data_IF_761653345168
#
_entry.id   IF_761653345168
#
_cell.length_a   1.000
_cell.length_b   1.000
_cell.length_c   1.000
_cell.angle_alpha   90.00
_cell.angle_beta   90.00
_cell.angle_gamma   90.00
#
_symmetry.space_group_name_H-M   'P 1'
#
loop_
_entity.id
_entity.type
_entity.pdbx_description
1 polymer ?
#
# COMPACT_ATOMS: atom_id res chain seq x y z
N UNK A 1 12.35 -30.75 6.63
CA UNK A 1 13.13 -30.22 7.49
C UNK A 1 11.78 -30.34 8.85
N UNK A 2 12.32 -30.26 9.87
CA UNK A 2 11.25 -30.23 11.11
C UNK A 2 11.53 -29.12 11.65
N UNK A 3 10.35 -27.79 11.68
CA UNK A 3 10.63 -26.94 12.44
C UNK A 3 10.70 -26.92 14.00
N UNK A 4 11.98 -26.12 14.31
CA UNK A 4 12.02 -25.74 15.94
C UNK A 4 12.18 -24.65 16.28
N UNK A 5 11.77 -24.12 17.49
CA UNK A 5 11.79 -22.67 18.28
C UNK A 5 12.97 -23.13 18.83
N UNK A 6 13.58 -21.61 18.80
CA UNK A 6 14.59 -21.09 20.05
C UNK A 6 13.73 -20.09 21.15
N UNK A 7 13.85 -20.64 22.50
CA UNK A 7 13.58 -19.30 23.19
C UNK A 7 15.01 -19.03 24.06
N UNK A 8 15.86 -18.05 23.40
CA UNK A 8 16.91 -17.89 23.88
C UNK A 8 17.15 -17.00 25.44
N UNK A 9 15.72 -17.02 26.13
CA UNK A 9 16.42 -16.75 27.49
C UNK A 9 15.37 -17.75 28.75
N UNK A 10 14.92 -19.25 28.04
CA UNK A 10 14.33 -19.89 28.76
C UNK A 10 15.07 -20.36 29.99
N UNK A 11 16.39 -20.65 30.11
CA UNK A 11 17.16 -21.14 31.65
C UNK A 11 17.97 -19.57 32.14
N UNK A 12 16.90 -18.37 32.07
CA UNK A 12 17.35 -17.44 32.47
C UNK A 12 19.11 -16.51 32.11
N UNK A 13 18.78 -16.71 30.27
CA UNK A 13 19.82 -15.77 29.90
C UNK A 13 19.34 -15.16 28.89
N UNK A 14 20.23 -13.87 28.30
CA UNK A 14 19.78 -12.63 27.77
C UNK A 14 18.57 -13.06 27.01
N UNK A 15 17.76 -12.17 27.12
CA UNK A 15 16.64 -12.20 25.94
C UNK A 15 16.90 -11.75 24.85
N UNK A 16 17.28 -11.55 23.52
CA UNK A 16 17.83 -11.86 22.32
C UNK A 16 16.42 -11.46 21.55
N UNK A 17 15.89 -10.35 21.52
CA UNK A 17 14.47 -10.16 20.92
C UNK A 17 15.12 -10.26 18.91
N UNK A 18 15.75 -9.54 18.80
CA UNK A 18 16.63 -9.34 17.57
C UNK A 18 17.36 -10.94 16.53
N UNK A 19 16.50 -11.62 16.89
CA UNK A 19 17.12 -12.63 15.66
C UNK A 19 15.65 -12.54 14.76
N UNK A 20 15.93 -12.36 13.52
CA UNK A 20 14.97 -12.23 12.76
C UNK A 20 15.25 -12.85 11.68
N UNK A 21 14.84 -13.61 10.30
CA UNK A 21 14.92 -14.25 9.31
C UNK A 21 16.31 -13.78 8.46
N UNK A 22 16.83 -14.79 7.75
CA UNK A 22 18.07 -15.15 7.44
C UNK A 22 19.52 -15.42 8.40
N UNK A 23 18.75 -14.70 9.70
CA UNK A 23 20.39 -15.06 10.50
C UNK A 23 20.58 -16.63 10.87
N UNK A 24 21.63 -17.14 11.09
CA UNK A 24 21.85 -18.63 11.14
C UNK A 24 22.05 -18.29 12.77
N UNK A 25 21.20 -19.42 13.52
CA UNK A 25 21.73 -19.17 15.02
C UNK A 25 22.02 -20.94 15.48
N UNK A 26 23.15 -21.11 16.22
CA UNK A 26 24.16 -22.65 16.37
C UNK A 26 23.42 -22.19 18.07
N UNK A 27 22.78 -23.51 18.55
CA UNK A 27 22.74 -23.38 20.43
C UNK A 27 22.97 -24.59 20.36
N UNK A 28 23.06 -24.71 21.98
CA UNK A 28 23.46 -26.22 22.80
C UNK A 28 22.43 -25.97 23.84
N UNK A 29 21.79 -26.93 23.96
CA UNK A 29 20.74 -26.84 25.64
C UNK A 29 20.10 -28.04 25.12
N UNK A 30 18.77 -28.44 26.07
CA UNK A 30 18.11 -29.15 26.31
C UNK A 30 16.67 -28.65 25.36
N UNK A 31 16.49 -29.98 24.14
CA UNK A 31 15.20 -29.66 23.49
C UNK A 31 14.04 -30.17 24.50
N UNK A 32 13.05 -29.13 24.52
CA UNK A 32 11.97 -29.32 25.16
C UNK A 32 10.36 -29.05 24.02
N UNK A 33 9.59 -30.44 24.73
CA UNK A 33 8.48 -30.08 23.78
C UNK A 33 7.54 -29.69 24.48
N UNK A 34 6.68 -28.50 23.64
CA UNK A 34 5.84 -27.29 24.11
C UNK A 34 5.29 -26.97 22.58
N UNK A 35 3.86 -27.02 23.06
CA UNK A 35 2.58 -26.21 21.68
C UNK A 35 2.63 -27.42 20.76
N UNK A 36 3.19 -28.42 21.09
CA UNK A 36 2.57 -29.49 19.43
C UNK A 36 3.92 -29.53 18.66
N UNK A 37 5.29 -28.79 19.25
CA UNK A 37 6.79 -28.10 18.98
C UNK A 37 7.91 -28.61 19.92
N UNK A 38 8.71 -28.41 18.98
CA UNK A 38 10.03 -28.62 19.99
C UNK A 38 10.59 -27.33 19.98
N UNK A 39 11.24 -26.48 21.05
CA UNK A 39 12.04 -25.54 21.27
C UNK A 39 13.06 -26.16 21.96
N UNK A 40 14.41 -25.51 21.98
CA UNK A 40 15.33 -25.44 22.11
C UNK A 40 15.99 -24.03 23.01
N UNK A 41 16.01 -24.87 24.60
CA UNK A 41 16.23 -23.80 25.53
C UNK A 41 17.61 -24.20 25.67
N UNK A 42 18.84 -22.62 24.98
CA UNK A 42 20.00 -22.82 25.13
C UNK A 42 20.85 -22.47 26.48
N UNK A 43 21.54 -23.40 27.26
CA UNK A 43 22.63 -22.93 27.82
C UNK A 43 23.17 -22.21 27.15
N UNK A 44 23.78 -22.59 25.59
CA UNK A 44 24.75 -21.40 25.31
C UNK A 44 24.11 -21.01 23.86
N UNK A 45 24.50 -19.86 22.98
CA UNK A 45 23.98 -20.18 21.56
C UNK A 45 24.97 -18.56 21.10
N UNK A 46 25.02 -18.74 19.43
CA UNK A 46 25.56 -17.70 19.00
C UNK A 46 24.79 -17.62 17.45
N UNK A 47 24.57 -16.24 17.12
CA UNK A 47 24.01 -15.92 15.89
C UNK A 47 24.77 -15.05 15.18
N UNK A 48 24.45 -15.12 13.75
CA UNK A 48 25.24 -15.03 12.56
C UNK A 48 24.51 -14.88 11.68
N UNK A 49 25.07 -13.50 10.85
CA UNK A 49 24.34 -12.87 9.68
C UNK A 49 23.53 -12.03 10.00
N UNK A 50 22.79 -11.33 9.15
CA UNK A 50 22.10 -9.80 9.29
C UNK A 50 20.80 -10.03 8.64
N UNK A 51 19.79 -9.11 9.13
CA UNK A 51 18.57 -9.30 8.46
C UNK A 51 19.03 -8.63 6.78
N UNK A 52 18.08 -8.97 5.76
CA UNK A 52 18.50 -8.22 4.76
C UNK A 52 17.32 -7.31 4.66
N UNK A 53 18.07 -6.11 4.52
CA UNK A 53 17.33 -5.09 3.65
C UNK A 53 18.16 -4.44 2.17
N UNK A 54 17.11 -3.81 1.55
CA UNK A 54 17.03 -3.63 0.19
C UNK A 54 16.46 -2.61 -0.44
N UNK A 55 17.05 -1.40 -0.40
CA UNK A 55 16.13 -0.16 -0.94
C UNK A 55 16.31 -0.29 -2.60
N UNK A 56 15.17 -0.17 -2.92
CA UNK A 56 14.92 -0.19 -4.23
C UNK A 56 15.49 1.19 -5.08
N UNK A 57 15.94 0.88 -6.40
CA UNK A 57 16.37 1.55 -7.76
C UNK A 57 15.23 3.03 -7.68
N UNK A 58 15.94 4.02 -7.74
CA UNK A 58 15.51 5.45 -8.07
C UNK A 58 14.48 4.89 -9.63
N UNK A 59 13.04 5.80 -9.91
CA UNK A 59 12.87 5.54 -11.09
C UNK A 59 14.04 6.59 -12.05
N UNK A 60 13.74 6.09 -13.16
CA UNK A 60 14.21 6.77 -14.54
C UNK A 60 13.62 8.32 -14.76
N UNK A 61 13.98 9.02 -14.91
CA UNK A 61 12.77 10.63 -15.59
C UNK A 61 11.43 10.12 -16.40
N UNK A 62 11.99 9.04 -17.49
CA UNK A 62 10.44 8.47 -17.92
C UNK A 62 10.21 7.15 -17.55
N UNK A 63 10.20 6.39 -16.32
CA UNK A 63 9.71 5.34 -15.71
C UNK A 63 8.11 6.03 -14.66
N UNK A 64 7.20 5.23 -15.17
CA UNK A 64 5.89 5.18 -14.00
C UNK A 64 6.12 4.01 -13.24
N UNK A 65 6.05 4.75 -11.60
CA UNK A 65 6.02 3.53 -10.95
C UNK A 65 5.06 3.12 -10.15
N UNK A 66 4.70 1.45 -9.97
CA UNK A 66 3.41 1.48 -9.45
C UNK A 66 3.81 0.53 -7.94
N UNK A 67 3.47 0.94 -6.64
CA UNK A 67 4.20 -0.19 -5.41
C UNK A 67 3.03 -0.70 -5.21
N UNK A 68 2.84 -2.16 -4.43
CA UNK A 68 2.31 -2.54 -3.64
C UNK A 68 2.66 -2.94 -2.30
N UNK A 69 1.89 -2.38 -1.23
CA UNK A 69 2.36 -2.55 0.26
C UNK A 69 0.96 -2.62 1.38
N UNK A 70 1.18 -4.28 1.70
CA UNK A 70 0.38 -4.46 3.24
C UNK A 70 1.14 -3.62 4.56
N UNK A 71 0.04 -2.94 4.71
CA UNK A 71 1.29 -1.39 5.64
C UNK A 71 0.52 -2.49 7.43
N UNK A 72 -0.27 -3.18 7.64
CA UNK A 72 0.19 -4.33 8.96
C UNK A 72 -0.95 -3.55 10.32
N UNK A 73 -2.08 -3.46 9.66
CA UNK A 73 -3.31 -2.76 10.53
C UNK A 73 -3.17 -1.68 10.71
N UNK A 74 -3.07 -0.99 9.65
CA UNK A 74 -3.67 0.90 9.97
C UNK A 74 -4.65 1.39 10.74
N UNK A 75 -4.80 0.77 11.86
CA UNK A 75 -6.33 1.02 12.05
C UNK A 75 -6.02 1.89 13.03
N UNK A 76 -7.50 2.94 13.39
CA UNK A 76 -7.94 4.02 14.69
C UNK A 76 -7.61 3.00 16.33
N UNK A 77 -7.73 2.02 16.07
CA UNK A 77 -7.55 1.41 17.59
C UNK A 77 -5.98 0.70 17.91
N UNK A 78 -5.40 1.43 17.05
CA UNK A 78 -3.62 0.89 17.52
C UNK A 78 -3.39 1.55 18.24
N UNK A 79 -2.96 1.11 19.37
CA UNK A 79 -1.82 2.00 20.50
C UNK A 79 -0.48 2.41 19.37
N UNK A 80 -0.06 2.03 18.81
CA UNK A 80 1.06 2.11 18.16
C UNK A 80 1.40 3.68 16.65
N UNK A 81 0.00 4.19 16.54
CA UNK A 81 -0.51 4.91 15.69
C UNK A 81 1.22 6.08 15.35
N UNK A 82 1.59 6.54 16.55
CA UNK A 82 2.44 7.13 16.49
C UNK A 82 4.32 6.73 16.48
N UNK A 83 4.10 5.47 15.91
CA UNK A 83 5.10 4.50 15.65
C UNK A 83 5.23 4.40 14.36
N UNK A 84 3.89 3.65 13.95
CA UNK A 84 3.69 3.66 12.64
C UNK A 84 3.50 4.51 11.37
N UNK A 85 2.83 5.75 12.13
CA UNK A 85 3.17 6.39 10.23
C UNK A 85 4.59 6.72 10.27
N UNK A 86 5.51 7.04 11.23
CA UNK A 86 6.58 8.05 10.91
C UNK A 86 7.51 5.98 10.33
N UNK A 87 7.18 5.47 10.22
CA UNK A 87 7.78 3.85 9.85
C UNK A 87 7.16 3.90 8.48
N UNK A 88 6.01 4.06 8.02
CA UNK A 88 5.53 3.53 7.00
C UNK A 88 6.15 4.69 5.95
N UNK A 89 5.96 6.32 6.03
CA UNK A 89 5.97 7.31 5.72
C UNK A 89 7.73 7.04 4.69
N UNK A 90 8.67 6.88 5.98
CA UNK A 90 10.18 6.07 5.65
C UNK A 90 9.98 5.45 4.88
N UNK A 91 9.57 3.52 4.87
CA UNK A 91 9.32 3.00 4.58
C UNK A 91 9.24 3.32 2.64
N UNK A 92 8.06 4.08 2.58
CA UNK A 92 7.37 4.38 1.41
C UNK A 92 8.54 5.03 0.50
N UNK A 93 9.25 6.28 1.45
CA UNK A 93 9.92 7.43 0.67
C UNK A 93 11.32 7.00 0.47
N UNK A 94 12.31 6.25 1.78
CA UNK A 94 13.51 5.45 1.68
C UNK A 94 13.75 4.36 0.86
N UNK A 95 12.69 3.32 1.14
CA UNK A 95 13.02 2.00 0.71
C UNK A 95 12.39 2.11 -0.64
N UNK A 96 10.81 2.16 -0.73
CA UNK A 96 10.03 1.81 -2.06
C UNK A 96 10.68 3.31 -3.35
N UNK A 97 11.22 4.35 -2.78
CA UNK A 97 11.83 5.25 -3.31
C UNK A 97 11.04 5.98 -4.18
N UNK A 98 9.50 6.44 -2.73
CA UNK A 98 8.03 7.34 -3.36
C UNK A 98 7.84 6.97 -4.74
N UNK A 99 7.20 6.22 -5.17
CA UNK A 99 6.65 5.31 -5.83
C UNK A 99 5.11 6.58 -6.88
N UNK A 100 4.83 6.72 -7.92
CA UNK A 100 3.84 7.46 -8.43
C UNK A 100 2.43 7.01 -8.05
N UNK A 101 2.07 5.62 -7.68
CA UNK A 101 1.05 5.49 -7.24
C UNK A 101 1.55 4.21 -6.19
N UNK A 102 1.12 4.39 -4.96
CA UNK A 102 1.17 2.94 -4.28
C UNK A 102 -0.50 2.58 -3.86
N UNK A 103 -0.52 1.51 -4.18
CA UNK A 103 -1.23 0.44 -3.83
C UNK A 103 -1.45 -0.15 -2.42
N UNK A 104 -2.03 0.42 -1.32
CA UNK A 104 -1.93 0.13 0.00
C UNK A 104 -3.23 -0.86 0.52
N UNK A 105 -3.02 -2.25 1.39
CA UNK A 105 -3.69 -2.95 1.72
C UNK A 105 -3.66 -2.74 3.45
N UNK A 106 -4.56 -3.01 4.29
CA UNK A 106 -4.70 -3.23 5.84
C UNK A 106 -4.89 -1.37 6.33
N UNK A 107 -5.74 -0.56 5.52
CA UNK A 107 -5.79 0.73 5.97
C UNK A 107 -7.22 0.89 6.40
N UNK A 108 -7.19 1.51 7.96
CA UNK A 108 -8.55 1.56 8.52
C UNK A 108 -9.83 2.87 7.87
N UNK A 109 -8.89 3.67 7.62
CA UNK A 109 -9.77 4.64 6.96
C UNK A 109 -9.02 5.71 6.20
N UNK A 110 -9.55 6.41 5.47
CA UNK A 110 -9.29 7.86 4.72
C UNK A 110 -8.78 8.25 5.50
N UNK A 111 -9.47 8.91 7.14
CA UNK A 111 -8.20 10.14 8.26
C UNK A 111 -7.14 9.38 8.25
N UNK A 112 -6.93 7.70 8.51
CA UNK A 112 -5.42 7.55 8.69
C UNK A 112 -4.98 7.50 7.54
N UNK A 113 -5.10 7.49 6.44
CA UNK A 113 -4.31 7.48 5.07
C UNK A 113 -4.05 8.70 5.19
N UNK A 114 -4.79 10.35 5.42
CA UNK A 114 -4.32 11.39 4.98
C UNK A 114 -3.08 11.35 6.16
N UNK A 115 -3.44 10.83 7.28
CA UNK A 115 -2.16 11.17 8.27
C UNK A 115 -0.92 10.56 7.94
N UNK A 116 -1.16 9.30 7.28
CA UNK A 116 -0.18 8.83 7.07
C UNK A 116 0.75 10.09 5.68
N UNK A 117 0.08 10.68 4.93
CA UNK A 117 0.23 10.97 4.12
C UNK A 117 0.99 12.96 4.49
N UNK A 118 0.31 13.45 5.78
CA UNK A 118 1.28 13.97 6.29
C UNK A 118 2.58 13.62 6.54
N UNK A 119 2.96 12.57 7.15
CA UNK A 119 4.16 11.86 7.75
C UNK A 119 4.95 12.00 6.24
N UNK A 120 4.71 11.36 4.95
CA UNK A 120 5.71 11.47 4.12
C UNK A 120 5.46 12.86 3.51
N UNK A 121 4.85 14.10 3.94
CA UNK A 121 4.82 15.28 3.22
C UNK A 121 6.17 16.13 3.97
N UNK A 122 6.14 15.62 5.16
CA UNK A 122 7.42 15.82 6.20
C UNK A 122 8.31 15.46 5.92
N UNK A 123 8.58 14.09 5.30
CA UNK A 123 9.83 13.52 4.60
C UNK A 123 10.02 14.08 3.44
N UNK A 124 9.16 13.79 2.23
CA UNK A 124 9.12 14.33 0.98
C UNK A 124 8.31 14.83 0.36
N UNK A 125 7.78 16.38 0.92
CA UNK A 125 7.00 17.16 0.44
C UNK A 125 6.62 17.00 -1.31
N UNK A 126 7.63 16.87 -2.26
CA UNK A 126 7.57 16.75 -3.89
C UNK A 126 6.85 15.60 -3.84
N UNK A 127 6.56 14.66 -3.53
CA UNK A 127 5.73 13.56 -3.90
C UNK A 127 3.96 13.89 -3.80
N UNK A 128 3.55 14.99 -3.29
CA UNK A 128 2.13 15.53 -3.06
C UNK A 128 1.16 14.24 -3.72
N UNK A 129 1.42 13.27 -2.83
CA UNK A 129 0.11 12.53 -2.93
C UNK A 129 -1.39 12.92 -2.49
N UNK A 130 -1.90 12.40 -3.39
CA UNK A 130 -3.71 12.06 -2.88
C UNK A 130 -3.90 11.02 -2.65
N UNK A 131 -4.89 10.87 -1.66
CA UNK A 131 -5.25 10.00 -0.77
C UNK A 131 -6.79 9.11 -1.93
N UNK A 132 -6.60 8.16 -1.63
CA UNK A 132 -8.13 7.25 -2.49
C UNK A 132 -8.65 6.32 -1.79
N UNK A 133 -9.40 6.47 -0.94
CA UNK A 133 -10.07 5.27 0.15
C UNK A 133 -11.29 5.06 -0.23
N UNK A 134 -12.50 3.53 -0.61
CA UNK A 134 -13.06 3.64 -0.30
C UNK A 134 -13.68 2.70 0.61
N UNK A 135 -14.44 2.92 1.89
CA UNK A 135 -14.39 1.83 2.83
C UNK A 135 -15.62 0.60 2.22
N UNK A 136 -15.09 -0.40 2.92
CA UNK A 136 -15.15 -2.41 2.61
C UNK A 136 -16.23 -2.02 3.54
N UNK A 137 -16.98 -3.43 4.09
CA UNK A 137 -17.71 -3.80 5.31
C UNK A 137 -16.57 -3.94 6.73
N UNK A 138 -15.48 -4.12 6.40
CA UNK A 138 -14.41 -4.48 7.31
C UNK A 138 -13.75 -3.42 8.00
N UNK A 139 -13.06 -4.05 9.44
CA UNK A 139 -12.20 -2.53 9.79
C UNK A 139 -11.00 -2.35 9.14
N UNK A 140 -10.31 -2.38 8.24
CA UNK A 140 -9.13 -2.82 7.08
C UNK A 140 -10.02 -2.79 5.69
N UNK A 141 -9.32 -1.65 4.94
CA UNK A 141 -9.57 -1.29 3.65
C UNK A 141 -8.15 -1.10 2.28
N UNK A 142 -8.26 -1.73 1.06
CA UNK A 142 -7.43 -1.53 0.37
C UNK A 142 -7.57 0.32 -0.05
N UNK A 143 -6.22 0.81 -0.48
CA UNK A 143 -6.61 1.76 -0.53
C UNK A 143 -5.20 2.67 -1.86
N UNK A 144 -5.44 3.63 -2.03
CA UNK A 144 -4.42 4.68 -3.26
C UNK A 144 -3.55 5.54 -2.44
N UNK A 145 -2.59 6.01 -2.57
CA UNK A 145 -1.98 7.12 -2.59
C UNK A 145 -1.41 7.12 -3.77
N UNK A 146 -1.66 8.40 -4.73
CA UNK A 146 -1.82 8.92 -6.02
C UNK A 146 -0.65 9.98 -6.33
N UNK A 147 -0.04 10.49 -6.99
CA UNK A 147 1.16 12.02 -7.47
C UNK A 147 -0.06 12.57 -7.83
N UNK A 148 0.28 13.93 -7.81
CA UNK A 148 -0.48 15.04 -8.68
C UNK A 148 -0.81 14.77 -10.03
N UNK A 149 0.45 14.81 -10.67
CA UNK A 149 0.61 14.69 -12.10
C UNK A 149 0.02 13.57 -12.58
N UNK A 150 -0.72 12.33 -12.27
CA UNK A 150 -1.79 11.97 -12.85
C UNK A 150 -2.78 11.90 -12.31
N UNK A 151 -3.53 11.76 -14.02
CA UNK A 151 -4.95 12.08 -13.76
C UNK A 151 -5.82 11.12 -13.64
N UNK A 152 -6.69 11.04 -12.09
CA UNK A 152 -7.35 9.97 -11.66
C UNK A 152 -8.64 10.38 -12.41
N UNK A 153 -9.26 9.34 -13.09
CA UNK A 153 -10.23 9.58 -13.62
C UNK A 153 -11.70 8.86 -12.72
N UNK A 154 -10.92 7.82 -12.63
CA UNK A 154 -12.16 6.77 -11.53
C UNK A 154 -11.56 5.65 -10.46
N UNK A 155 -12.10 5.88 -9.44
CA UNK A 155 -11.66 5.01 -8.16
C UNK A 155 -12.74 4.08 -7.89
N UNK A 156 -13.13 2.86 -7.68
CA UNK A 156 -14.26 2.30 -7.63
C UNK A 156 -14.00 0.76 -6.82
N UNK A 157 -14.74 0.43 -5.90
CA UNK A 157 -14.99 -0.64 -5.61
C UNK A 157 -15.49 -2.04 -6.76
N UNK A 158 -14.87 -2.91 -7.21
CA UNK A 158 -15.70 -3.97 -7.17
C UNK A 158 -16.20 -5.12 -6.92
N UNK A 159 -17.38 -5.59 -6.81
CA UNK A 159 -17.67 -7.08 -6.13
C UNK A 159 -18.18 -6.43 -4.67
N UNK A 160 -18.57 -5.38 -4.65
CA UNK A 160 -19.00 -4.88 -3.22
C UNK A 160 -20.24 -5.26 -2.73
N UNK A 161 -21.06 -5.47 -3.70
CA UNK A 161 -22.36 -6.42 -3.32
C UNK A 161 -22.18 -7.66 -3.49
N UNK A 162 -21.27 -8.32 -3.73
CA UNK A 162 -21.38 -9.90 -3.99
C UNK A 162 -21.50 -10.48 -2.99
N UNK A 163 -22.06 -11.76 -3.35
CA UNK A 163 -22.20 -12.20 -1.90
C UNK A 163 -22.34 -13.80 -2.03
N UNK A 164 -20.97 -13.84 -0.62
CA UNK A 164 -21.00 -15.71 -0.53
C UNK A 164 -21.99 -16.81 -0.59
N UNK A 165 -21.96 -17.88 -1.42
CA UNK A 165 -23.03 -18.53 -1.86
C UNK A 165 -23.27 -19.72 -0.51
N UNK A 166 -22.63 -19.79 0.57
CA UNK A 166 -22.90 -20.35 1.90
C UNK A 166 -23.35 -18.82 2.45
N UNK A 167 -23.83 -17.40 2.19
CA UNK A 167 -24.80 -16.45 2.93
C UNK A 167 -23.01 -15.63 3.24
N UNK A 168 -23.81 -14.40 3.69
CA UNK A 168 -22.93 -13.42 4.21
C UNK A 168 -22.00 -12.76 2.66
N UNK A 169 -21.04 -11.84 3.25
CA UNK A 169 -20.20 -10.96 1.62
C UNK A 169 -19.49 -11.95 1.28
N UNK A 170 -19.03 -12.07 0.09
CA UNK A 170 -18.18 -12.28 -1.00
C UNK A 170 -16.76 -11.30 -0.13
N UNK A 171 -16.76 -10.32 -0.52
CA UNK A 171 -15.24 -9.47 -0.50
C UNK A 171 -15.76 -8.29 0.95
N UNK A 172 -15.26 -8.87 2.48
CA UNK A 172 -15.31 -7.85 3.24
C UNK A 172 -14.49 -6.78 2.89
N UNK A 173 -13.33 -7.20 1.82
CA UNK A 173 -12.45 -6.04 1.11
C UNK A 173 -12.57 -6.06 -0.01
N UNK A 174 -13.08 -4.98 -0.83
CA UNK A 174 -13.74 -5.36 -2.18
C UNK A 174 -12.87 -4.86 -2.81
N UNK A 175 -12.43 -5.52 -4.20
CA UNK A 175 -11.10 -5.22 -5.33
C UNK A 175 -11.41 -3.59 -5.66
N UNK A 176 -10.53 -3.40 -5.52
CA UNK A 176 -10.56 -1.63 -5.91
C UNK A 176 -9.73 -0.65 -7.03
N UNK A 177 -10.14 -0.76 -7.89
CA UNK A 177 -10.22 -0.33 -9.20
C UNK A 177 -9.57 1.27 -9.34
N UNK A 178 -8.61 1.92 -10.18
CA UNK A 178 -8.29 2.97 -10.40
C UNK A 178 -7.92 2.96 -11.63
N UNK A 179 -8.63 3.74 -12.26
CA UNK A 179 -8.48 3.98 -13.90
C UNK A 179 -7.79 5.56 -13.50
N UNK A 180 -6.65 5.80 -13.88
CA UNK A 180 -5.70 7.35 -14.85
C UNK A 180 -5.60 7.26 -15.81
N UNK A 181 -4.73 8.38 -16.26
CA UNK A 181 -4.32 8.47 -17.31
C UNK A 181 -2.95 9.78 -17.28
N UNK A 182 -1.96 9.00 -17.98
CA UNK A 182 -0.29 9.55 -17.80
C UNK A 182 -0.51 10.96 -18.70
N UNK A 183 0.07 12.15 -18.09
CA UNK A 183 0.32 12.96 -19.20
C UNK A 183 1.71 12.68 -20.11
N UNK A 184 1.47 12.16 -21.31
CA UNK A 184 2.35 11.51 -21.95
C UNK A 184 1.44 11.77 -23.71
N UNK A 185 1.73 12.22 -24.54
CA UNK A 185 1.47 12.71 -26.05
C UNK A 185 1.49 11.20 -26.59
N UNK A 186 0.38 10.45 -27.08
CA UNK A 186 -0.74 11.09 -26.71
C UNK A 186 -1.06 10.72 -24.94
N UNK A 187 -2.19 11.17 -24.50
CA UNK A 187 -2.15 10.47 -23.14
C UNK A 187 -2.52 8.95 -22.88
N UNK A 188 -1.72 8.51 -22.10
CA UNK A 188 -1.52 7.15 -22.11
C UNK A 188 -2.61 6.68 -20.84
N UNK A 189 -3.46 5.86 -21.09
CA UNK A 189 -4.52 5.02 -20.16
C UNK A 189 -3.79 4.21 -19.36
N UNK A 190 -3.97 3.75 -18.07
CA UNK A 190 -3.69 2.81 -16.77
C UNK A 190 -4.76 2.58 -16.12
N UNK A 191 -4.97 1.25 -15.94
CA UNK A 191 -6.24 0.69 -14.86
C UNK A 191 -5.15 -0.33 -14.00
N UNK A 192 -5.16 0.25 -12.45
CA UNK A 192 -4.62 -1.15 -11.75
C UNK A 192 -5.52 -0.68 -10.40
N UNK A 193 -5.84 -2.17 -10.56
CA UNK A 193 -6.97 -3.51 -9.61
C UNK A 193 -5.71 -4.08 -8.30
N UNK A 194 -6.85 -3.47 -7.07
CA UNK A 194 -5.80 -3.43 -5.79
C UNK A 194 -6.82 -4.67 -5.35
N UNK A 195 -5.78 -5.72 -4.64
CA UNK A 195 -6.43 -6.97 -4.10
C UNK A 195 -6.13 -6.95 -2.47
N UNK A 196 -6.67 -7.31 -1.53
CA UNK A 196 -6.90 -7.65 -0.30
C UNK A 196 -7.60 -9.16 -0.35
N UNK A 197 -7.45 -10.76 -0.67
CA UNK A 197 -8.10 -11.57 -0.43
C UNK A 197 -8.43 -12.10 0.78
N UNK A 198 -9.35 -13.05 0.71
CA UNK A 198 -9.28 -13.79 2.10
C UNK A 198 -8.00 -14.69 2.92
N UNK A 199 -7.34 -14.28 3.52
CA UNK A 199 -6.42 -15.59 4.59
C UNK A 199 -6.21 -16.54 4.44
N UNK A 200 -5.61 -17.62 4.26
CA UNK A 200 -5.26 -19.22 4.96
C UNK A 200 -5.93 -19.43 6.28
N UNK A 201 -5.77 -18.76 7.17
CA UNK A 201 -6.04 -18.78 8.32
C UNK A 201 -7.49 -19.41 8.60
N UNK A 202 -7.56 -20.97 9.18
CA UNK A 202 -8.56 -21.65 9.29
C UNK A 202 -8.84 -22.21 7.94
N UNK A 203 -7.41 -22.62 6.77
CA UNK A 203 -8.11 -23.30 5.63
C UNK A 203 -7.94 -24.68 6.43
N UNK A 204 -7.70 -24.97 7.28
CA UNK A 204 -7.75 -26.65 8.25
C UNK A 204 -8.75 -26.24 9.13
N UNK A 205 -8.93 -27.35 10.33
CA UNK A 205 -9.90 -27.37 11.38
C UNK A 205 -11.54 -27.03 11.10
N UNK A 206 -12.45 -26.90 11.89
CA UNK A 206 -13.69 -26.67 11.92
C UNK A 206 -14.13 -25.00 11.23
N UNK A 207 -13.10 -24.52 10.50
CA UNK A 207 -13.83 -23.18 9.70
C UNK A 207 -13.25 -23.46 8.04
N UNK A 208 -12.65 -24.69 7.61
CA UNK A 208 -12.27 -24.97 6.62
C UNK A 208 -13.10 -25.08 5.42
N UNK A 209 -14.08 -25.66 5.61
CA UNK A 209 -14.93 -25.35 4.42
C UNK A 209 -15.72 -23.57 4.19
N UNK A 210 -15.82 -22.75 5.25
CA UNK A 210 -16.07 -21.56 4.89
C UNK A 210 -14.75 -20.55 3.80
N UNK A 211 -13.93 -21.01 4.53
CA UNK A 211 -12.44 -20.31 4.46
C UNK A 211 -11.83 -20.82 2.75
N UNK A 212 -11.87 -21.89 2.50
CA UNK A 212 -11.58 -22.31 1.24
C UNK A 212 -12.75 -22.01 0.19
N UNK A 213 -14.08 -22.26 -0.10
CA UNK A 213 -15.23 -21.44 -0.65
C UNK A 213 -15.27 -20.19 -0.72
N UNK A 214 -15.25 -19.00 0.31
CA UNK A 214 -14.58 -17.95 0.43
C UNK A 214 -13.78 -17.49 -0.61
N UNK A 215 -12.42 -18.13 -0.46
CA UNK A 215 -11.18 -17.86 -1.04
C UNK A 215 -11.06 -18.31 -2.83
N UNK A 216 -12.08 -19.12 -2.50
CA UNK A 216 -12.10 -20.27 -4.34
C UNK A 216 -13.18 -18.71 -4.86
N UNK A 217 -14.32 -18.53 -4.64
CA UNK A 217 -14.88 -17.35 -4.78
C UNK A 217 -15.09 -15.96 -4.78
N UNK A 218 -14.03 -15.78 -3.96
CA UNK A 218 -13.76 -14.56 -4.75
C UNK A 218 -12.40 -14.51 -5.54
N UNK A 219 -11.53 -15.31 -5.67
CA UNK A 219 -10.90 -15.73 -7.03
C UNK A 219 -11.33 -15.29 -8.12
N UNK A 220 -12.77 -16.80 -8.48
CA UNK A 220 -13.53 -16.72 -9.39
C UNK A 220 -14.07 -15.08 -9.74
N UNK A 221 -14.71 -14.49 -8.50
CA UNK A 221 -14.95 -13.02 -9.10
C UNK A 221 -13.99 -12.20 -9.35
N UNK A 222 -12.92 -12.13 -8.88
CA UNK A 222 -11.46 -11.41 -9.48
C UNK A 222 -11.35 -11.74 -11.12
N UNK A 223 -11.35 -12.80 -10.99
CA UNK A 223 -10.91 -13.53 -12.47
C UNK A 223 -11.83 -12.82 -13.33
N UNK A 224 -13.13 -12.70 -13.11
CA UNK A 224 -14.43 -12.18 -14.18
C UNK A 224 -13.65 -10.51 -14.07
N UNK A 225 -13.22 -10.21 -12.74
CA UNK A 225 -13.08 -8.40 -13.17
C UNK A 225 -11.11 -8.33 -13.91
N UNK A 226 -10.71 -9.23 -13.85
CA UNK A 226 -10.08 -9.30 -15.11
C UNK A 226 -10.40 -9.64 -15.96
N UNK A 227 -10.73 -10.46 -16.30
CA UNK A 227 -11.44 -10.56 -18.03
C UNK A 227 -12.54 -9.69 -18.66
N UNK A 228 -12.99 -8.69 -17.98
CA UNK A 228 -13.65 -7.64 -18.08
C UNK A 228 -12.70 -6.63 -19.23
N UNK A 229 -11.36 -6.68 -18.29
CA UNK A 229 -10.40 -4.95 -18.46
C UNK A 229 -9.26 -5.74 -19.05
N UNK A 230 -9.24 -7.05 -19.82
CA UNK A 230 -8.06 -7.59 -21.13
C UNK A 230 -7.92 -6.83 -22.24
N UNK A 231 -8.79 -6.07 -22.09
CA UNK A 231 -8.79 -4.57 -23.18
C UNK A 231 -7.73 -3.21 -22.72
N UNK A 232 -7.70 -3.00 -21.60
CA UNK A 232 -7.07 -1.80 -20.53
C UNK A 232 -5.77 -2.27 -20.40
N UNK A 233 -4.71 -1.08 -19.86
CA UNK A 233 -3.33 -1.38 -19.47
C UNK A 233 -3.81 -1.98 -18.26
N UNK A 234 -4.23 -3.22 -18.00
CA UNK A 234 -4.45 -3.63 -16.48
C UNK A 234 -2.94 -4.01 -15.63
N UNK A 235 -2.68 -3.63 -15.03
CA UNK A 235 -1.83 -4.03 -13.28
C UNK A 235 -2.42 -4.58 -12.28
N UNK A 236 -3.13 -5.82 -12.05
CA UNK A 236 -3.05 -6.51 -11.00
C UNK A 236 -2.42 -6.87 -9.69
N UNK A 237 -2.12 -6.26 -8.43
CA UNK A 237 -1.72 -6.24 -7.19
C UNK A 237 -1.83 -6.24 -5.96
N UNK A 238 -1.90 -6.27 -4.55
CA UNK A 238 -1.88 -6.74 -3.80
C UNK A 238 -1.33 -7.90 -3.39
N UNK A 239 -2.28 -7.70 -1.45
CA UNK A 239 -1.90 -8.65 -1.02
C UNK A 239 -3.05 -9.89 -1.36
N UNK A 240 -2.74 -11.21 -2.38
CA UNK A 240 -3.43 -12.42 -2.57
C UNK A 240 -3.52 -13.21 -1.47
N UNK A 241 -2.90 -13.26 -0.42
CA UNK A 241 -2.81 -14.38 0.31
C UNK A 241 -2.73 -15.81 -0.52
N UNK A 242 -1.59 -15.64 -1.17
CA UNK A 242 -1.48 -17.19 -2.28
C UNK A 242 -0.75 -17.47 -2.27
N UNK A 243 -0.13 -18.74 -2.29
CA UNK A 243 1.42 -19.10 -2.59
C UNK A 243 1.20 -19.08 -4.17
N UNK A 244 2.15 -18.86 -4.88
CA UNK A 244 2.79 -19.02 -6.60
C UNK A 244 2.58 -20.69 -6.89
N UNK A 245 1.79 -21.40 -5.84
CA UNK A 245 1.42 -22.38 -6.42
C UNK A 245 0.03 -22.90 -5.66
N UNK A 246 -0.53 -24.14 -5.94
CA UNK A 246 -1.65 -24.55 -5.76
C UNK A 246 -1.68 -24.90 -4.12
N UNK A 247 -2.39 -24.20 -2.97
CA UNK A 247 -2.11 -24.73 -1.78
C UNK A 247 -2.86 -26.15 -1.30
N UNK A 248 -3.33 -27.08 -2.52
CA UNK A 248 -4.09 -28.20 -2.89
C UNK A 248 -5.88 -27.86 -2.76
N UNK A 249 -5.94 -26.91 -1.67
CA UNK A 249 -7.39 -26.77 -1.43
C UNK A 249 -7.78 -25.89 -2.64
N UNK A 250 -7.53 -24.66 -2.84
CA UNK A 250 -7.65 -23.58 -3.99
C UNK A 250 -6.58 -22.79 -4.56
N UNK A 251 -6.49 -22.72 -6.31
CA UNK A 251 -5.29 -22.39 -6.47
C UNK A 251 -5.68 -20.83 -6.69
N UNK A 252 -5.58 -19.84 -6.04
CA UNK A 252 -6.23 -18.55 -6.39
C UNK A 252 -5.25 -17.82 -7.38
N UNK A 253 -3.67 -17.75 -7.47
CA UNK A 253 -2.70 -17.05 -8.25
C UNK A 253 -3.18 -18.23 -9.63
N UNK A 254 -3.74 -19.45 -10.23
CA UNK A 254 -3.75 -19.73 -11.00
C UNK A 254 -5.30 -19.09 -11.84
N UNK A 255 -5.98 -19.16 -10.86
CA UNK A 255 -7.31 -18.91 -11.29
C UNK A 255 -7.93 -17.22 -11.59
N UNK A 256 -6.65 -16.47 -10.82
CA UNK A 256 -6.81 -14.79 -11.24
C UNK A 256 -6.14 -14.66 -12.80
N UNK A 257 -4.75 -15.26 -12.86
CA UNK A 257 -3.83 -15.51 -13.78
C UNK A 257 -4.34 -16.15 -15.47
N UNK A 258 -4.91 -16.61 -15.20
CA UNK A 258 -5.68 -17.65 -16.16
C UNK A 258 -4.60 -19.08 -16.34
N UNK A 259 -3.35 -19.00 -15.55
CA UNK A 259 -2.97 -19.65 -16.25
C UNK A 259 -3.19 -21.83 -15.80
N UNK A 260 -1.90 -22.34 -16.44
CA UNK A 260 -2.29 -24.02 -15.93
C UNK A 260 -2.34 -24.36 -14.16
N UNK A 261 -2.93 -25.09 -13.94
CA UNK A 261 -2.60 -24.97 -12.43
C UNK A 261 -2.36 -27.04 -12.12
N UNK A 262 -1.56 -27.11 -10.89
CA UNK A 262 -1.17 -28.61 -11.07
C UNK A 262 -2.73 -29.25 -10.71
N UNK A 263 -3.86 -28.63 -10.01
CA UNK A 263 -5.18 -28.84 -9.38
C UNK A 263 -5.56 -28.61 -7.78
N UNK A 264 -6.54 -28.38 -7.86
CA UNK A 264 -6.55 -28.03 -6.17
C UNK A 264 -8.00 -29.05 -5.89
N UNK A 265 -8.32 -28.97 -4.65
CA UNK A 265 -9.79 -29.14 -4.63
C UNK A 265 -10.80 -28.28 -4.97
N UNK A 266 -11.07 -27.27 -5.37
CA UNK A 266 -11.58 -26.36 -5.83
C UNK A 266 -11.22 -26.21 -7.40
N UNK A 267 -11.50 -26.66 -8.49
CA UNK A 267 -11.02 -26.87 -9.69
C UNK A 267 -10.41 -24.94 -10.53
N UNK A 268 -9.70 -25.04 -10.84
CA UNK A 268 -9.37 -23.88 -11.47
C UNK A 268 -10.42 -23.97 -12.64
N UNK A 269 -11.60 -22.53 -12.70
CA UNK A 269 -11.95 -22.03 -13.90
C UNK A 269 -11.29 -21.40 -14.89
N UNK A 270 -11.43 -21.85 -16.10
CA UNK A 270 -10.84 -21.19 -17.46
C UNK A 270 -11.64 -19.81 -17.67
N UNK A 271 -11.33 -18.92 -16.85
CA UNK A 271 -12.24 -17.50 -17.14
C UNK A 271 -10.97 -16.44 -17.80
N UNK A 272 -9.81 -16.38 -17.34
CA UNK A 272 -8.88 -15.37 -17.81
C UNK A 272 -8.07 -15.82 -19.16
N UNK A 273 -8.61 -15.52 -20.25
CA UNK A 273 -8.05 -15.61 -21.60
C UNK A 273 -8.23 -14.24 -22.14
N UNK A 274 -6.62 -13.99 -22.62
CA UNK A 274 -5.41 -14.26 -22.50
C UNK A 274 -4.72 -14.51 -20.96
N UNK A 275 -4.02 -15.40 -20.89
CA UNK A 275 -3.30 -15.40 -19.39
C UNK A 275 -2.19 -14.42 -18.95
N UNK A 276 -2.52 -14.04 -17.87
CA UNK A 276 -1.29 -12.29 -17.33
C UNK A 276 -0.35 -13.23 -17.00
N UNK A 277 0.71 -11.94 -17.40
CA UNK A 277 1.86 -12.43 -16.94
C UNK A 277 2.37 -12.47 -15.33
N UNK A 278 3.36 -12.88 -15.13
CA UNK A 278 3.44 -12.84 -13.42
C UNK A 278 4.95 -12.05 -13.76
N UNK A 279 5.22 -10.97 -13.01
CA UNK A 279 6.45 -10.02 -13.53
C UNK A 279 7.20 -10.11 -12.19
N UNK A 280 7.20 -10.96 -11.36
CA UNK A 280 8.40 -11.37 -10.49
C UNK A 280 9.00 -12.67 -11.17
N UNK A 281 8.30 -14.11 -12.14
CA UNK A 281 9.10 -14.66 -12.47
C UNK A 281 9.68 -14.04 -13.83
N UNK A 282 9.68 -12.89 -14.46
CA UNK A 282 10.74 -12.04 -15.35
C UNK A 282 11.50 -11.25 -14.77
N UNK A 283 11.53 -10.90 -13.74
CA UNK A 283 12.76 -10.08 -12.96
C UNK A 283 13.45 -10.56 -11.65
N UNK A 284 12.76 -11.40 -11.15
CA UNK A 284 13.18 -11.38 -9.37
C UNK A 284 13.93 -13.43 -9.67
N UNK A 285 14.98 -13.45 -9.33
CA UNK A 285 15.17 -14.80 -9.02
C UNK A 285 13.84 -15.49 -7.82
N UNK A 286 14.14 -16.59 -7.83
CA UNK A 286 12.90 -17.46 -6.98
C UNK A 286 13.55 -17.11 -5.51
N UNK A 287 14.61 -17.06 -5.04
CA UNK A 287 14.72 -16.83 -3.64
C UNK A 287 14.36 -15.38 -2.85
N UNK A 288 14.02 -14.67 -4.23
CA UNK A 288 13.69 -13.57 -3.68
C UNK A 288 12.28 -13.18 -4.51
N UNK A 289 11.51 -13.97 -4.25
CA UNK A 289 10.35 -13.91 -4.63
C UNK A 289 9.30 -13.48 -3.27
N UNK A 290 9.65 -13.86 -2.08
CA UNK A 290 9.01 -13.57 -1.08
C UNK A 290 8.67 -12.58 -0.69
N UNK A 291 7.58 -12.21 0.03
CA UNK A 291 6.88 -10.75 0.69
C UNK A 291 6.99 -11.12 1.98
N UNK A 292 6.56 -12.42 2.56
CA UNK A 292 6.25 -12.15 3.93
C UNK A 292 6.81 -13.54 5.02
N UNK A 293 6.76 -13.99 5.77
CA UNK A 293 7.69 -15.04 6.72
C UNK A 293 6.57 -15.40 7.78
N UNK A 294 5.97 -16.85 7.38
CA UNK A 294 5.14 -17.78 8.64
C UNK A 294 5.96 -18.53 9.03
N UNK A 295 6.22 -18.72 10.30
CA UNK A 295 6.70 -19.43 11.39
C UNK A 295 7.93 -19.97 10.60
N UNK A 296 8.74 -18.67 10.12
CA UNK A 296 10.24 -19.47 9.59
C UNK A 296 9.95 -19.54 8.48
N UNK A 297 9.51 -20.09 7.55
CA UNK A 297 9.00 -20.25 5.91
C UNK A 297 8.88 -18.43 5.07
N UNK A 298 9.56 -18.61 4.03
CA UNK A 298 9.18 -17.38 3.45
C UNK A 298 8.31 -17.45 2.52
N UNK A 299 7.54 -16.79 2.44
CA UNK A 299 6.02 -17.00 1.17
C UNK A 299 5.60 -15.88 0.69
N UNK A 300 5.60 -15.74 -0.45
CA UNK A 300 5.35 -15.33 -1.82
C UNK A 300 3.89 -15.16 -1.44
N UNK A 301 2.96 -14.06 -1.01
CA UNK A 301 1.38 -13.80 -1.31
C UNK A 301 1.27 -12.81 -1.69
N UNK A 302 2.17 -11.61 -1.92
CA UNK A 302 2.00 -10.28 -2.91
C UNK A 302 2.19 -10.52 -4.13
N UNK A 303 1.40 -10.25 -5.06
CA UNK A 303 1.63 -10.72 -6.34
C UNK A 303 1.38 -9.33 -7.39
N UNK A 304 2.09 -9.47 -8.21
CA UNK A 304 1.78 -8.60 -9.37
C UNK A 304 1.99 -9.23 -11.01
N UNK A 305 0.54 -8.95 -11.30
CA UNK A 305 -0.19 -9.48 -12.66
C UNK A 305 -0.56 -8.47 -13.32
N UNK A 306 0.29 -8.52 -14.99
CA UNK A 306 -0.05 -7.31 -15.80
C UNK A 306 -0.79 -8.53 -16.93
N UNK A 307 -1.43 -7.83 -17.84
CA UNK A 307 -1.71 -8.22 -19.27
C UNK A 307 -0.58 -7.75 -20.03
N UNK A 308 -0.88 -7.41 -21.47
CA UNK A 308 0.24 -6.95 -22.29
C UNK A 308 0.96 -6.48 -22.26
N UNK A 309 0.09 -4.86 -21.46
CA UNK A 309 0.50 -3.61 -21.08
C UNK A 309 0.87 -3.24 -22.72
N UNK A 310 0.22 -2.73 -23.96
CA UNK A 310 0.67 -2.59 -25.29
C UNK A 310 1.18 -1.05 -25.17
N UNK A 311 1.10 -0.56 -24.15
CA UNK A 311 1.55 1.34 -23.95
C UNK A 311 2.82 1.38 -23.53
N UNK A 312 2.85 0.39 -22.93
CA UNK A 312 4.31 0.00 -21.68
C UNK A 312 5.18 -0.92 -22.03
N UNK A 313 6.34 -0.75 -21.60
CA UNK A 313 7.29 -1.15 -21.58
C UNK A 313 7.83 -1.63 -19.85
N UNK A 314 7.46 -3.14 -19.34
CA UNK A 314 7.96 -2.96 -18.03
C UNK A 314 9.93 -3.02 -18.17
N UNK A 315 10.21 -2.37 -17.18
CA UNK A 315 11.87 -2.44 -17.21
C UNK A 315 12.42 -2.92 -15.80
N UNK A 316 11.56 -3.05 -14.96
CA UNK A 316 11.99 -4.04 -13.57
C UNK A 316 10.68 -4.00 -12.74
N UNK A 317 10.87 -5.26 -11.81
CA UNK A 317 10.21 -5.58 -10.67
C UNK A 317 10.86 -6.05 -9.62
N UNK A 318 10.92 -5.55 -7.86
CA UNK A 318 11.57 -5.83 -7.03
C UNK A 318 11.05 -5.67 -6.03
N UNK A 319 10.97 -6.18 -4.72
CA UNK A 319 10.76 -6.48 -3.14
C UNK A 319 11.19 -5.01 -2.72
N UNK A 320 11.44 -4.18 -2.05
CA UNK A 320 11.98 -3.57 -1.04
C UNK A 320 11.88 -4.71 0.42
N UNK A 321 13.45 -4.68 0.55
CA UNK A 321 13.75 -5.78 1.78
C UNK A 321 13.89 -4.98 3.00
N UNK A 322 12.88 -5.29 4.19
CA UNK A 322 13.69 -5.07 5.62
C UNK A 322 12.41 -4.85 6.47
N UNK A 323 11.32 -5.23 5.75
CA UNK A 323 10.27 -5.75 6.94
C UNK A 323 9.84 -7.16 7.14
N UNK A 324 9.63 -8.02 6.37
CA UNK A 324 9.09 -9.87 6.23
C UNK A 324 10.21 -10.46 7.25
N UNK A 325 11.90 -10.19 7.03
CA UNK A 325 12.67 -10.49 7.86
C UNK A 325 13.00 -9.52 9.02
N UNK A 326 12.74 -9.03 9.43
CA UNK A 326 12.94 -7.84 10.50
C UNK A 326 12.48 -8.43 12.07
N UNK A 327 13.58 -8.72 12.58
CA UNK A 327 12.63 -8.63 13.69
C UNK A 327 11.62 -7.70 14.05
N UNK A 328 10.15 -8.63 15.19
CA UNK A 328 9.03 -7.70 15.56
C UNK A 328 10.17 -6.56 17.09
N UNK A 329 11.01 -6.66 17.32
CA UNK A 329 12.07 -5.89 18.23
C UNK A 329 12.33 -4.57 17.50
N UNK A 330 12.32 -4.31 16.30
CA UNK A 330 12.60 -3.40 15.33
C UNK A 330 11.29 -2.25 15.54
N UNK A 331 9.90 -2.64 15.40
CA UNK A 331 8.76 -2.32 15.56
C UNK A 331 8.62 -1.21 15.98
N UNK A 332 9.29 -0.71 17.45
CA UNK A 332 8.65 0.07 18.34
C UNK A 332 9.85 1.52 17.95
N UNK A 333 10.89 1.26 17.00
CA UNK A 333 11.87 2.02 16.66
C UNK A 333 11.45 3.09 15.79
N UNK A 334 10.55 4.36 15.94
CA UNK A 334 10.03 4.98 14.57
C UNK A 334 10.94 5.70 13.98
N UNK A 335 12.41 5.76 14.03
CA UNK A 335 13.60 6.31 13.30
C UNK A 335 14.48 5.49 12.36
N UNK A 336 13.78 4.16 12.31
CA UNK A 336 14.30 3.34 11.62
C UNK A 336 12.97 2.78 9.83
N UNK A 337 13.84 2.21 8.87
CA UNK A 337 12.60 2.22 7.98
C UNK A 337 12.71 0.46 8.31
N UNK A 338 13.24 -0.45 9.12
CA UNK A 338 13.07 -1.83 9.27
C UNK A 338 11.84 -2.09 9.85
N UNK A 339 10.41 -3.20 9.94
CA UNK A 339 10.03 -3.71 10.29
C UNK A 339 8.95 -2.66 10.58
N UNK A 340 8.40 -1.70 9.45
CA UNK A 340 7.34 -1.20 9.30
C UNK A 340 5.89 -1.93 8.89
N UNK A 341 6.40 -2.98 8.39
CA UNK A 341 4.72 -3.90 8.10
C UNK A 341 5.54 -5.31 9.00
N UNK A 342 4.87 -6.03 8.71
CA UNK A 342 4.83 -8.10 8.62
C UNK A 342 5.62 -8.25 6.92
N UNK A 343 4.93 -7.71 6.20
CA UNK A 343 4.98 -7.63 4.77
C UNK A 343 6.03 -6.77 3.95
N UNK A 344 6.96 -7.02 3.16
CA UNK A 344 7.53 -7.08 2.38
C UNK A 344 7.04 -5.67 1.23
N UNK A 345 7.31 -4.47 0.96
CA UNK A 345 6.38 -3.56 -0.20
C UNK A 345 7.28 -4.04 -1.26
N UNK A 346 6.59 -3.50 -2.82
CA UNK A 346 7.22 -3.88 -3.64
C UNK A 346 7.09 -2.67 -4.72
N UNK A 347 7.75 -2.39 -5.88
CA UNK A 347 8.07 -1.35 -7.04
C UNK A 347 7.56 -2.04 -8.79
N UNK A 348 6.41 -2.01 -9.10
CA UNK A 348 6.77 -2.22 -11.01
C UNK A 348 7.29 -0.78 -11.05
N UNK A 349 8.05 -1.53 -12.19
CA UNK A 349 8.67 0.08 -13.01
C UNK A 349 8.28 -0.42 -14.45
N UNK A 350 7.44 0.73 -14.71
CA UNK A 350 6.97 0.77 -16.39
C UNK A 350 7.52 2.33 -17.07
N UNK A 351 8.12 1.87 -18.66
CA UNK A 351 8.25 3.44 -19.25
C UNK A 351 7.09 3.45 -19.93
N UNK A 352 6.22 4.05 -20.26
CA UNK A 352 5.11 4.22 -21.50
C UNK A 352 5.98 4.50 -22.89
N UNK A 353 4.91 3.91 -23.66
CA UNK A 353 5.86 4.06 -25.02
C UNK A 353 5.53 5.34 -25.26
N UNK A 354 4.58 6.48 -24.82
CA UNK A 354 4.51 7.94 -25.81
C UNK A 354 5.45 8.45 -24.50
N UNK A 355 6.11 9.58 -25.07
CA UNK A 355 6.53 10.21 -24.12
C UNK A 355 5.89 11.15 -23.21
N UNK A 356 6.36 11.56 -22.11
CA UNK A 356 5.87 12.39 -21.23
C UNK A 356 5.61 13.63 -21.85
N UNK A 357 5.09 14.89 -21.53
CA UNK A 357 4.88 15.89 -22.06
C UNK A 357 5.62 17.00 -20.94
N UNK A 358 6.76 17.43 -21.45
CA UNK A 358 8.00 17.94 -20.62
C UNK A 358 7.26 19.13 -19.79
N UNK A 359 7.36 19.44 -18.74
CA UNK A 359 6.48 20.62 -17.62
C UNK A 359 7.26 21.77 -18.17
N UNK A 360 7.52 22.01 -19.29
CA UNK A 360 7.85 23.09 -20.26
C UNK A 360 6.51 24.01 -20.86
N UNK A 361 6.09 22.77 -21.21
CA UNK A 361 4.62 23.27 -21.81
C UNK A 361 3.26 22.79 -21.00
N UNK A 362 3.35 22.59 -19.52
CA UNK A 362 2.49 22.57 -18.27
C UNK A 362 2.91 23.74 -17.98
N UNK A 363 3.07 25.01 -18.59
CA UNK A 363 3.01 26.66 -18.23
C UNK A 363 1.80 26.99 -18.30
N UNK A 364 0.29 26.57 -17.81
CA UNK A 364 -0.67 26.39 -17.40
C UNK A 364 -1.60 25.57 -16.19
N UNK A 365 -0.61 25.61 -15.37
CA UNK A 365 -1.40 24.83 -13.91
C UNK A 365 -3.08 25.44 -13.96
N UNK A 366 -3.59 24.90 -14.13
CA UNK A 366 -4.99 25.80 -14.44
C UNK A 366 -5.39 25.36 -12.57
N UNK A 367 -5.88 26.90 -11.97
CA UNK A 367 -6.73 27.15 -10.97
C UNK A 367 -5.96 26.82 -9.43
N UNK A 368 -5.14 26.86 -9.02
CA UNK A 368 -4.85 26.72 -7.54
C UNK A 368 -4.48 27.93 -6.47
N UNK A 369 -5.40 27.64 -5.85
CA UNK A 369 -4.80 28.99 -4.55
C UNK A 369 -3.66 28.97 -4.25
N UNK A 370 -2.16 30.26 -4.09
CA UNK A 370 -1.56 30.54 -3.96
C UNK A 370 -0.73 31.38 -2.43
N UNK A 371 0.11 29.96 -1.84
CA UNK A 371 -0.11 30.66 -0.20
C UNK A 371 1.31 29.66 0.32
N UNK A 372 2.42 30.03 1.00
CA UNK A 372 3.39 29.37 1.83
C UNK A 372 2.34 29.01 2.71
N UNK A 373 3.21 27.50 3.13
CA UNK A 373 2.76 26.60 4.15
C UNK A 373 4.40 26.30 4.68
N UNK A 374 4.83 26.22 5.68
CA UNK A 374 4.49 26.74 6.87
C UNK A 374 3.81 28.88 6.65
N UNK A 375 2.50 29.04 7.06
CA UNK A 375 2.45 30.44 6.56
C UNK A 375 2.99 31.87 7.97
N UNK A 376 3.18 32.16 7.01
CA UNK A 376 4.16 33.50 8.36
C UNK A 376 3.05 34.57 7.85
N UNK A 377 2.76 35.03 9.06
CA UNK A 377 1.91 36.48 9.36
C UNK A 377 2.35 37.44 7.84
N UNK A 378 1.19 37.95 7.16
CA UNK A 378 1.36 38.71 6.32
C UNK A 378 1.54 38.32 5.04
N UNK A 379 2.38 37.00 5.02
CA UNK A 379 2.02 36.57 3.66
C UNK A 379 1.13 36.39 3.03
N UNK A 380 0.94 36.28 1.33
CA UNK A 380 -0.22 37.00 0.26
C UNK A 380 -0.76 35.06 0.30
N UNK A 381 -1.81 34.80 0.39
CA UNK A 381 -2.77 33.96 -0.14
C UNK A 381 -3.61 34.57 -1.33
N UNK A 382 -3.19 33.88 -2.29
CA UNK A 382 -3.98 34.70 -3.75
C UNK A 382 -4.47 33.29 -4.82
N UNK A 383 -5.58 33.38 -5.31
CA UNK A 383 -6.22 32.87 -6.65
C UNK A 383 -6.20 33.42 -7.77
N UNK A 384 -5.98 32.76 -8.78
CA UNK A 384 -6.75 32.74 -9.76
C UNK A 384 -7.57 33.24 -10.73
N UNK A 385 -9.00 32.98 -10.15
CA UNK A 385 -10.04 33.46 -10.44
C UNK A 385 -10.35 34.87 -10.16
N UNK A 386 -11.58 35.58 -10.91
CA UNK A 386 -12.08 36.90 -10.69
C UNK A 386 -13.25 36.79 -10.19
N UNK A 387 -13.78 36.32 -9.12
CA UNK A 387 -15.25 36.18 -8.62
C UNK A 387 -15.65 36.90 -8.06
N UNK A 388 -15.33 38.15 -8.52
CA UNK A 388 -15.60 39.04 -7.68
C UNK A 388 -15.46 39.39 -5.85
N UNK A 389 -16.30 40.15 -5.02
CA UNK A 389 -16.68 39.52 -3.34
C UNK A 389 -16.73 38.38 -3.33
N UNK A 390 -15.63 37.60 -2.47
CA UNK A 390 -15.91 35.96 -1.73
C UNK A 390 -15.99 36.44 -0.28
N UNK A 391 -16.87 35.48 -0.01
CA UNK A 391 -16.54 34.96 1.55
C UNK A 391 -15.41 34.07 2.22
N UNK A 392 -14.45 34.86 3.24
CA UNK A 392 -13.48 33.87 4.08
C UNK A 392 -14.25 33.19 4.88
N UNK A 393 -13.46 32.16 5.29
CA UNK A 393 -13.93 31.93 6.64
C UNK A 393 -12.77 31.13 7.51
N UNK A 394 -12.21 31.97 8.46
CA UNK A 394 -10.93 30.64 9.17
C UNK A 394 -11.52 30.00 10.50
N UNK A 395 -11.28 28.94 10.74
CA UNK A 395 -11.18 27.84 11.57
C UNK A 395 -9.86 27.31 12.35
N UNK A 396 -10.24 26.98 13.24
CA UNK A 396 -8.84 25.96 14.04
C UNK A 396 -9.46 24.50 13.72
N UNK A 397 -8.25 23.71 14.03
CA UNK A 397 -8.67 22.62 13.55
C UNK A 397 -9.45 21.98 14.26
N UNK A 398 -9.63 22.76 15.67
CA UNK A 398 -11.12 22.40 16.41
C UNK A 398 -12.22 22.61 15.84
N UNK A 399 -12.21 23.24 14.69
CA UNK A 399 -13.54 23.58 14.37
C UNK A 399 -14.19 24.80 14.81
N UNK A 400 -13.07 25.73 15.75
CA UNK A 400 -13.89 26.97 16.15
C UNK A 400 -13.39 27.87 14.94
N UNK A 401 -14.74 28.52 14.62
CA UNK A 401 -14.22 29.87 14.17
C UNK A 401 -13.71 30.85 14.35
N UNK A 402 -12.46 31.64 13.85
CA UNK A 402 -11.77 32.42 14.62
C UNK A 402 -11.86 33.67 13.71
N UNK A 403 -12.32 34.18 12.51
CA UNK A 403 -12.62 34.97 11.42
C UNK A 403 -13.47 34.53 10.85
N UNK A 404 -13.78 35.57 10.16
CA UNK A 404 -14.81 35.75 8.89
C UNK A 404 -14.37 37.23 8.21
N UNK A 405 -14.70 36.99 6.91
CA UNK A 405 -14.03 38.27 6.21
C UNK A 405 -14.47 38.01 4.59
N UNK A 406 -14.41 39.38 4.06
CA UNK A 406 -14.59 39.53 2.11
C UNK A 406 -12.90 39.85 1.62
N UNK A 407 -12.76 39.06 0.75
CA UNK A 407 -12.00 39.25 -0.03
C UNK A 407 -12.08 39.36 -1.62
N UNK A 408 -11.43 39.62 -2.47
CA UNK A 408 -11.75 39.85 -4.14
C UNK A 408 -10.78 38.50 -4.67
N UNK A 409 -9.20 38.87 -4.97
CA UNK A 409 -8.62 37.65 -5.69
C UNK A 409 -7.38 37.38 -4.52
N UNK A 410 -7.32 37.96 -3.48
CA UNK A 410 -6.16 37.78 -2.42
C UNK A 410 -6.88 38.37 -0.74
N UNK A 411 -6.24 37.69 -0.49
CA UNK A 411 -6.01 37.77 1.07
C UNK A 411 -5.02 37.64 1.97
N UNK A 412 -4.43 38.32 3.24
CA UNK A 412 -3.62 37.81 4.34
C UNK A 412 -4.59 37.48 5.38
N UNK A 413 -3.61 37.25 6.05
CA UNK A 413 -3.82 36.57 7.39
C UNK A 413 -2.76 37.25 8.86
N UNK A 414 -3.19 38.20 9.82
CA UNK A 414 -2.33 38.89 10.17
C UNK A 414 -2.09 38.49 11.53
N UNK A 415 -1.41 38.00 13.03
CA UNK A 415 -1.43 37.80 13.95
C UNK A 415 -2.04 36.55 14.21
N UNK A 416 -1.55 35.56 13.40
CA UNK A 416 -1.90 34.12 14.40
C UNK A 416 -1.14 33.58 14.93
N UNK A 417 -1.50 33.14 16.18
CA UNK A 417 -1.02 32.07 17.14
C UNK A 417 -0.65 31.16 16.15
N UNK A 418 0.85 30.62 16.81
CA UNK A 418 1.62 29.14 15.99
C UNK A 418 0.26 28.44 16.58
N UNK A 419 -0.01 27.43 15.04
CA UNK A 419 -0.89 26.69 15.21
C UNK A 419 -1.63 26.22 13.76
N UNK A 420 -2.69 25.23 13.49
CA UNK A 420 -2.85 24.60 12.16
C UNK A 420 -4.61 25.49 12.28
N UNK A 421 -4.42 25.93 10.76
CA UNK A 421 -5.95 26.72 10.36
C UNK A 421 -6.77 26.05 9.74
N UNK A 422 -7.82 26.00 9.25
CA UNK A 422 -8.39 26.33 7.66
C UNK A 422 -8.82 27.08 7.26
N UNK A 423 -8.62 27.69 6.15
CA UNK A 423 -9.18 29.02 5.46
C UNK A 423 -10.35 28.24 4.29
N UNK A 424 -11.26 28.82 4.41
CA UNK A 424 -12.79 28.59 3.55
C UNK A 424 -12.97 29.10 3.00
N UNK A 425 -12.71 29.90 1.69
CA UNK A 425 -13.09 30.57 0.48
C UNK A 425 -14.41 30.03 -0.13
N UNK A 426 -15.95 30.79 0.01
CA UNK A 426 -17.00 30.43 -0.82
C UNK A 426 -16.97 31.13 -1.73
N UNK A 427 -16.82 30.16 -2.55
CA UNK A 427 -16.95 30.61 -4.35
C UNK A 427 -18.49 30.63 -4.63
N UNK A 428 -18.76 31.22 -6.37
CA UNK A 428 -19.68 31.43 -6.96
C UNK A 428 -20.01 29.39 -7.10
N UNK A 429 -19.35 28.73 -7.55
CA UNK A 429 -19.20 28.01 -8.08
C UNK A 429 -19.17 26.85 -6.98
N UNK A 430 -19.15 26.98 -5.66
CA UNK A 430 -18.91 26.62 -4.67
C UNK A 430 -17.77 26.81 -3.40
N UNK A 431 -16.99 25.80 -2.68
CA UNK A 431 -16.37 26.34 -1.64
C UNK A 431 -15.10 25.33 -1.94
N UNK A 432 -14.35 26.17 -1.94
CA UNK A 432 -12.63 26.14 -1.31
C UNK A 432 -12.40 25.80 -0.13
N UNK A 433 -11.68 25.23 0.39
CA UNK A 433 -10.66 24.97 1.73
C UNK A 433 -8.97 24.34 1.49
N UNK A 434 -8.31 25.27 2.06
CA UNK A 434 -6.79 25.37 1.93
C UNK A 434 -6.62 25.15 4.02
N UNK A 435 -5.14 24.53 4.04
CA UNK A 435 -4.90 24.18 5.50
C UNK A 435 -3.76 25.38 5.76
N UNK A 436 -3.83 25.69 6.64
CA UNK A 436 -2.16 27.24 7.10
C UNK A 436 -1.88 26.87 8.26
N UNK A 437 -0.57 25.89 8.28
CA UNK A 437 0.47 25.82 9.28
C UNK A 437 0.87 27.22 10.04
N UNK A 438 0.55 28.16 10.52
CA UNK A 438 0.92 29.64 10.99
C UNK A 438 2.25 28.53 11.89
N UNK A 439 3.19 29.70 11.89
CA UNK A 439 4.48 29.91 12.79
C UNK A 439 5.03 31.24 13.42
#
# INVERSE_FOLDING_TARGET
PEIFWIDPNALGGPNNRFLGTGMSVEATGPLVERDEGYVIWPSSYRSSGTTKALDLRPAAEDELTIASFNVLNLTEDSDWLEVQFPKLARYIVERLGGPDIVALQEVGSRSLLNDLNFFIDQLAPHLNYRSYLIAGAGDINVAYLVRDFIQVEEVRQLGNSETLSSGGRLHDRPPLLLRAVLPTDPPTPLSVLNLHLRSLNGIEGNNADFVRRKRHEQAISVARMVQERQDDNLVVVGDYNALPYTDGYVDVLAQISGKPTLGALYPVAQIVQPPLRNNFTLFQPEEEQYSFVFQGSAQQIDHCLTNELPDYTITDLAFARGNADASYAYYVNPNITTRSSDHDGFVLYLRPNARFTSTDDLSSAPEQIHYPNPYRAGALISWPWEWGTVQCRLYRATGQLVRQWQAQQQTQLQNLSPGCYYLQIQCPDGKRTIRLIAQ
#
